data_IF_179590194363
#
_entry.id   IF_179590194363
#
_cell.length_a   1.000
_cell.length_b   1.000
_cell.length_c   1.000
_cell.angle_alpha   90.00
_cell.angle_beta   90.00
_cell.angle_gamma   90.00
#
_symmetry.space_group_name_H-M   'P 1'
#
loop_
_entity.id
_entity.type
_entity.pdbx_description
1 polymer ?
#
# COMPACT_ATOMS: atom_id res chain seq x y z
N UNK A 1 14.92 28.83 38.74
CA UNK A 1 15.37 29.05 37.76
C UNK A 1 14.30 28.62 36.68
N UNK A 2 13.33 29.09 36.00
CA UNK A 2 12.83 28.75 35.12
C UNK A 2 13.06 29.00 33.33
N UNK A 3 13.13 27.73 32.43
CA UNK A 3 12.77 29.07 31.20
C UNK A 3 11.47 28.82 30.86
N UNK A 4 11.82 30.03 30.18
CA UNK A 4 10.69 31.09 29.81
C UNK A 4 9.96 30.21 28.27
N UNK A 5 9.05 30.64 28.46
CA UNK A 5 8.31 30.29 26.85
C UNK A 5 7.91 31.65 26.25
N UNK A 6 8.55 31.28 24.87
CA UNK A 6 8.66 31.75 23.44
C UNK A 6 7.03 31.73 22.75
N UNK A 7 6.63 32.69 23.35
CA UNK A 7 5.25 32.79 22.52
C UNK A 7 5.63 33.72 21.11
N UNK A 8 4.87 32.69 19.94
CA UNK A 8 4.58 33.21 18.83
C UNK A 8 3.45 33.45 18.88
N UNK A 9 3.04 35.23 18.85
CA UNK A 9 2.00 35.90 18.14
C UNK A 9 2.42 36.24 16.80
N UNK A 10 1.52 35.59 15.63
CA UNK A 10 1.39 36.57 14.50
C UNK A 10 0.08 37.05 14.34
N UNK A 11 -0.62 38.15 14.14
CA UNK A 11 -1.99 38.96 13.84
C UNK A 11 -2.08 38.72 12.77
N UNK A 12 -3.29 37.69 12.40
CA UNK A 12 -3.83 38.06 10.65
C UNK A 12 -4.70 39.43 11.20
N UNK A 13 -4.06 40.17 10.14
CA UNK A 13 -5.37 40.74 9.44
C UNK A 13 -6.03 40.49 8.18
N UNK A 14 -7.67 40.86 8.52
CA UNK A 14 -8.14 40.37 7.30
C UNK A 14 -7.83 41.31 6.26
N UNK A 15 -8.30 41.18 5.15
CA UNK A 15 -8.56 41.81 4.10
C UNK A 15 -7.51 42.38 3.09
N UNK A 16 -6.78 41.19 2.48
CA UNK A 16 -6.09 41.96 1.14
C UNK A 16 -5.90 40.80 0.15
N UNK A 17 -7.09 41.08 -1.05
CA UNK A 17 -7.49 40.28 -2.14
C UNK A 17 -6.16 40.34 -2.91
N UNK A 18 -5.90 39.02 -3.32
CA UNK A 18 -4.27 38.83 -3.76
C UNK A 18 -5.34 38.90 -5.58
N UNK A 19 -4.54 40.10 -6.43
CA UNK A 19 -5.01 39.68 -7.91
C UNK A 19 -4.26 38.68 -8.32
N UNK A 20 -4.89 37.62 -9.14
CA UNK A 20 -4.41 37.02 -9.55
C UNK A 20 -3.44 37.40 -11.05
N UNK A 21 -2.58 37.41 -11.74
CA UNK A 21 -1.97 37.65 -12.92
C UNK A 21 -2.08 36.57 -13.78
N UNK A 22 -2.36 36.48 -14.94
CA UNK A 22 -2.61 35.68 -15.54
C UNK A 22 -1.03 35.32 -16.77
N UNK A 23 -0.84 34.61 -16.68
CA UNK A 23 0.67 33.95 -17.22
C UNK A 23 1.53 33.75 -16.15
N UNK A 24 1.79 32.77 -15.45
CA UNK A 24 3.26 32.18 -15.90
C UNK A 24 3.27 30.79 -16.30
N UNK A 25 4.03 30.36 -17.09
CA UNK A 25 4.13 29.03 -17.50
C UNK A 25 5.15 28.21 -17.29
N UNK A 26 5.19 27.80 -15.21
CA UNK A 26 6.64 27.63 -14.87
C UNK A 26 7.14 26.47 -15.60
N UNK A 27 8.28 26.62 -17.09
CA UNK A 27 9.02 25.46 -17.36
C UNK A 27 9.38 24.69 -16.25
N UNK A 28 9.42 23.51 -16.24
CA UNK A 28 10.24 22.73 -15.15
C UNK A 28 11.59 22.61 -15.73
N UNK A 29 12.57 22.66 -15.16
CA UNK A 29 13.68 22.51 -15.75
C UNK A 29 14.08 21.07 -15.75
N UNK A 30 14.35 20.76 -17.02
CA UNK A 30 14.55 18.87 -16.73
C UNK A 30 16.37 19.20 -17.27
N UNK A 31 16.21 18.69 -15.70
CA UNK A 31 18.05 18.26 -15.55
C UNK A 31 18.52 16.78 -16.41
N UNK A 32 18.91 17.13 -17.08
CA UNK A 32 19.68 15.43 -17.29
C UNK A 32 19.74 14.24 -16.74
N UNK A 33 19.57 13.64 -16.55
CA UNK A 33 19.44 12.28 -15.60
C UNK A 33 21.20 12.13 -15.45
N UNK A 34 22.20 12.23 -14.62
CA UNK A 34 23.23 12.07 -14.18
C UNK A 34 23.20 10.57 -14.29
N UNK A 35 24.13 9.75 -15.22
CA UNK A 35 24.26 8.64 -15.58
C UNK A 35 24.54 7.87 -14.03
N UNK A 36 23.98 6.94 -13.55
CA UNK A 36 24.60 5.92 -12.34
C UNK A 36 25.77 5.22 -12.81
N UNK A 37 26.84 5.76 -11.77
CA UNK A 37 27.70 4.65 -11.62
C UNK A 37 27.19 3.30 -12.08
N UNK A 38 28.32 2.42 -12.41
CA UNK A 38 27.98 1.06 -12.55
C UNK A 38 27.78 -0.08 -11.56
N UNK A 39 26.37 -0.13 -10.99
CA UNK A 39 26.06 -1.20 -10.12
C UNK A 39 27.10 -2.30 -10.48
N UNK A 40 27.62 -3.00 -9.47
CA UNK A 40 28.42 -4.52 -9.86
C UNK A 40 27.06 -5.55 -9.99
N UNK A 41 27.86 -6.09 -10.92
CA UNK A 41 26.35 -7.24 -11.01
C UNK A 41 27.22 -8.04 -10.08
N UNK A 42 25.67 -8.77 -9.51
CA UNK A 42 26.12 -9.58 -8.11
C UNK A 42 26.76 -11.31 -8.40
N UNK A 43 26.73 -12.05 -8.05
CA UNK A 43 26.88 -13.50 -8.36
C UNK A 43 25.82 -14.64 -8.78
N UNK A 44 25.88 -15.02 -9.75
CA UNK A 44 24.42 -15.91 -10.00
C UNK A 44 24.22 -16.93 -8.83
N UNK A 45 24.23 -17.10 -8.11
CA UNK A 45 23.72 -17.95 -7.09
C UNK A 45 22.61 -18.72 -7.26
N UNK A 46 22.22 -18.91 -8.30
CA UNK A 46 20.79 -19.84 -8.51
C UNK A 46 19.66 -18.59 -8.73
N UNK A 47 18.34 -19.54 -8.79
CA UNK A 47 17.16 -18.84 -8.88
C UNK A 47 16.91 -18.11 -7.41
N UNK A 48 16.70 -16.95 -7.10
CA UNK A 48 16.37 -16.28 -5.82
C UNK A 48 14.79 -14.98 -6.74
N UNK A 49 13.75 -15.44 -5.62
CA UNK A 49 12.69 -14.54 -5.48
C UNK A 49 12.07 -14.11 -3.81
N UNK A 50 11.71 -13.11 -4.45
CA UNK A 50 10.21 -12.98 -2.78
C UNK A 50 9.31 -14.22 -3.05
N UNK A 51 9.62 -14.64 -1.68
CA UNK A 51 8.30 -15.83 -1.52
C UNK A 51 7.13 -15.19 -1.01
N UNK A 52 7.27 -14.26 0.79
CA UNK A 52 6.75 -14.11 1.19
C UNK A 52 6.36 -12.60 1.23
N UNK A 53 5.41 -11.65 1.25
CA UNK A 53 5.65 -9.62 1.58
C UNK A 53 4.76 -10.20 3.09
N UNK A 54 4.92 -9.63 4.25
CA UNK A 54 4.58 -9.52 5.10
C UNK A 54 3.29 -8.40 5.07
N UNK A 55 2.24 -8.89 5.21
CA UNK A 55 0.82 -7.34 5.75
C UNK A 55 0.45 -7.91 6.96
N UNK A 56 0.58 -6.64 7.49
CA UNK A 56 0.03 -6.69 9.51
C UNK A 56 -1.51 -6.15 9.07
N UNK A 57 -2.16 -7.37 9.80
CA UNK A 57 -3.33 -7.16 9.72
C UNK A 57 -4.44 -7.08 11.48
N UNK A 58 -5.21 -6.58 11.35
CA UNK A 58 -6.27 -6.58 12.82
C UNK A 58 -6.30 -7.85 13.55
N UNK A 59 -7.09 -8.98 12.67
CA UNK A 59 -7.45 -9.95 12.91
C UNK A 59 -7.50 -10.93 11.27
N UNK A 60 -7.33 -12.68 12.11
CA UNK A 60 -6.85 -13.33 10.77
C UNK A 60 -8.20 -13.88 9.75
N UNK A 61 -9.60 -13.48 10.15
CA UNK A 61 -10.21 -14.34 9.31
C UNK A 61 -10.93 -13.44 8.91
N UNK A 62 -11.44 -12.31 9.47
CA UNK A 62 -11.30 -11.06 8.61
C UNK A 62 -10.71 -10.74 7.43
N UNK A 63 -8.87 -10.84 7.83
CA UNK A 63 -8.17 -10.65 6.66
C UNK A 63 -8.37 -12.34 5.45
N UNK A 64 -8.65 -13.19 6.29
CA UNK A 64 -8.34 -14.48 5.24
C UNK A 64 -9.81 -14.18 4.10
N UNK A 65 -11.25 -13.39 4.52
CA UNK A 65 -12.34 -13.92 4.01
C UNK A 65 -12.08 -12.34 3.26
N UNK A 66 -11.17 -11.37 3.21
CA UNK A 66 -10.97 -10.46 2.41
C UNK A 66 -10.46 -10.76 1.14
N UNK A 67 -8.98 -11.57 1.66
CA UNK A 67 -8.49 -11.94 0.38
C UNK A 67 -8.95 -13.11 -0.39
N UNK A 68 -9.70 -14.14 0.13
CA UNK A 68 -10.05 -15.22 -0.15
C UNK A 68 -11.20 -15.16 -0.90
N UNK A 69 -12.27 -13.91 -0.17
CA UNK A 69 -13.40 -14.43 -0.52
C UNK A 69 -13.84 -13.20 -1.47
N UNK A 70 -12.67 -12.01 -1.40
CA UNK A 70 -13.11 -10.76 -2.14
C UNK A 70 -12.33 -10.76 -3.33
N UNK A 71 -11.14 -11.00 -2.94
CA UNK A 71 -9.66 -11.10 -4.36
C UNK A 71 -9.56 -12.09 -5.29
N UNK A 72 -10.32 -13.14 -4.56
CA UNK A 72 -10.02 -14.54 -5.09
C UNK A 72 -8.97 -15.78 -5.01
N UNK A 73 -8.10 -15.15 -3.91
CA UNK A 73 -6.98 -15.88 -3.31
C UNK A 73 -6.71 -17.18 -3.18
N UNK A 74 -6.01 -17.85 -3.00
CA UNK A 74 -5.79 -19.06 -2.48
C UNK A 74 -5.50 -19.06 -1.21
N UNK A 75 -6.19 -19.66 -0.04
CA UNK A 75 -5.15 -19.74 1.27
C UNK A 75 -4.84 -21.28 1.34
N UNK A 76 -3.35 -20.82 0.91
CA UNK A 76 -2.08 -21.85 0.97
C UNK A 76 -1.97 -22.66 2.14
N UNK A 77 -1.61 -21.77 3.33
CA UNK A 77 -1.45 -22.14 4.94
C UNK A 77 -2.21 -21.66 5.56
N UNK A 78 -2.81 -22.39 6.45
CA UNK A 78 -3.35 -22.02 8.07
C UNK A 78 -3.10 -22.59 9.15
N UNK A 79 -2.04 -22.39 9.53
CA UNK A 79 -1.60 -23.73 10.67
C UNK A 79 -1.07 -22.64 12.31
N UNK A 80 -1.42 -23.36 13.01
CA UNK A 80 -0.91 -23.42 14.45
C UNK A 80 0.96 -22.77 14.30
N UNK A 81 0.80 -21.76 15.28
CA UNK A 81 2.06 -21.16 15.68
C UNK A 81 2.17 -20.37 16.79
N UNK A 82 3.51 -20.12 16.95
CA UNK A 82 3.88 -18.92 18.33
C UNK A 82 4.36 -17.76 17.70
N UNK A 83 4.60 -17.02 18.91
CA UNK A 83 5.24 -15.65 18.66
C UNK A 83 6.35 -16.17 19.88
N UNK A 84 7.37 -15.33 19.33
CA UNK A 84 8.98 -15.41 20.04
C UNK A 84 8.95 -15.33 21.63
N UNK A 85 7.87 -15.04 22.47
CA UNK A 85 7.71 -15.17 23.81
C UNK A 85 6.64 -16.99 24.40
N UNK A 86 6.05 -17.31 23.06
CA UNK A 86 5.69 -18.34 23.39
C UNK A 86 3.89 -17.98 23.04
N UNK A 87 3.27 -17.33 22.96
CA UNK A 87 1.87 -17.39 23.02
C UNK A 87 1.36 -17.13 21.60
N UNK A 88 0.03 -18.00 21.48
CA UNK A 88 -0.44 -18.68 20.36
C UNK A 88 -0.53 -17.82 19.41
N UNK A 89 -0.26 -18.05 18.11
CA UNK A 89 -0.68 -17.46 16.93
C UNK A 89 -0.90 -18.27 15.62
N UNK A 90 -1.55 -18.13 14.80
CA UNK A 90 -1.43 -18.61 12.90
C UNK A 90 -0.25 -17.99 12.20
N UNK A 91 0.11 -19.17 11.54
CA UNK A 91 1.01 -18.69 10.36
C UNK A 91 -0.19 -18.91 8.95
N UNK A 92 -0.36 -17.50 8.74
CA UNK A 92 -1.48 -17.33 7.56
C UNK A 92 -0.86 -17.01 6.54
N UNK A 93 -0.96 -17.77 5.46
CA UNK A 93 -0.52 -17.49 3.99
C UNK A 93 -1.50 -17.48 2.80
N UNK A 94 -1.78 -16.52 2.12
CA UNK A 94 -2.48 -16.58 1.06
C UNK A 94 -1.70 -15.84 -0.44
N UNK A 95 -2.17 -16.27 -1.41
CA UNK A 95 -1.47 -16.71 -2.99
C UNK A 95 -2.85 -16.27 -4.00
N UNK A 96 -1.98 -14.95 -5.05
CA UNK A 96 -2.76 -14.81 -6.20
C UNK A 96 -3.16 -16.13 -6.72
N UNK A 97 -4.20 -16.28 -7.56
CA UNK A 97 -4.52 -17.76 -8.48
C UNK A 97 -3.62 -17.10 -9.58
N UNK A 98 -2.52 -18.53 -10.03
CA UNK A 98 -1.26 -18.05 -11.14
C UNK A 98 0.09 -17.80 -10.54
N UNK A 99 -0.05 -17.64 -9.08
CA UNK A 99 1.39 -18.18 -8.48
C UNK A 99 1.83 -16.05 -8.27
N UNK A 100 3.17 -16.56 -7.68
CA UNK A 100 3.65 -15.09 -7.43
C UNK A 100 4.12 -15.14 -5.89
N UNK A 101 4.73 -13.63 -5.39
CA UNK A 101 5.08 -13.82 -4.12
C UNK A 101 3.81 -14.10 -3.34
N UNK A 102 3.62 -14.72 -2.28
CA UNK A 102 2.63 -14.99 -1.31
C UNK A 102 2.58 -13.78 -0.16
N UNK A 103 1.31 -13.50 0.50
CA UNK A 103 1.22 -12.19 1.58
C UNK A 103 0.85 -13.36 2.71
N UNK A 104 1.88 -13.29 3.64
CA UNK A 104 1.97 -13.54 5.03
C UNK A 104 1.04 -12.54 5.87
N UNK A 105 -0.06 -12.98 6.09
CA UNK A 105 -1.03 -12.35 7.14
C UNK A 105 -0.42 -12.45 8.73
N UNK A 106 0.06 -11.42 9.03
CA UNK A 106 0.67 -11.14 10.17
C UNK A 106 -0.45 -10.63 10.97
N UNK A 107 -0.93 -11.38 12.18
CA UNK A 107 -2.07 -10.44 13.12
C UNK A 107 -0.97 -9.72 13.94
N UNK A 108 -2.04 -8.20 14.06
CA UNK A 108 -0.64 -7.62 15.13
C UNK A 108 -0.67 -7.87 16.55
N UNK A 109 0.51 -7.63 17.10
CA UNK A 109 0.98 -7.66 17.89
C UNK A 109 1.41 -6.64 19.46
N UNK A 110 0.71 -6.06 20.26
CA UNK A 110 0.83 -5.10 20.85
C UNK A 110 0.38 -3.68 19.82
N UNK A 111 0.48 -2.52 20.77
CA UNK A 111 -0.11 -1.13 20.69
C UNK A 111 0.91 -1.08 18.96
N UNK A 112 2.13 -0.99 19.33
CA UNK A 112 3.31 -0.60 18.65
C UNK A 112 2.82 -0.77 16.79
N UNK A 113 2.65 -2.51 16.82
CA UNK A 113 2.14 -3.14 15.51
C UNK A 113 0.49 -2.99 15.20
N UNK A 114 -0.32 -2.41 15.88
CA UNK A 114 -1.44 -2.30 15.92
C UNK A 114 -1.47 -0.71 15.11
N UNK A 115 -0.85 -0.11 15.40
CA UNK A 115 -0.51 1.73 14.92
C UNK A 115 -0.22 1.05 13.61
N UNK A 116 0.53 0.43 12.85
CA UNK A 116 0.90 0.16 11.67
C UNK A 116 -0.12 -0.72 10.75
N UNK A 117 -1.16 -1.54 11.35
CA UNK A 117 -1.61 -1.84 10.44
C UNK A 117 -2.81 -0.54 9.35
N UNK A 118 -2.44 -1.09 8.09
CA UNK A 118 -3.51 -0.19 7.10
C UNK A 118 -1.94 0.96 6.74
N UNK A 119 -0.90 1.04 7.54
CA UNK A 119 0.07 2.25 7.41
C UNK A 119 1.45 1.89 7.45
N UNK A 120 1.67 0.73 7.05
CA UNK A 120 3.28 -0.21 6.98
C UNK A 120 3.89 -0.15 5.93
N UNK A 121 3.40 0.89 4.77
CA UNK A 121 3.75 1.73 3.85
C UNK A 121 3.79 3.21 3.93
N UNK A 122 3.65 3.77 5.11
CA UNK A 122 3.53 5.44 5.31
C UNK A 122 2.65 5.79 4.25
N UNK A 123 1.58 5.52 4.32
CA UNK A 123 0.24 5.82 3.57
C UNK A 123 0.76 5.92 1.88
N UNK A 124 1.43 4.86 2.07
CA UNK A 124 1.94 5.05 0.13
C UNK A 124 0.57 3.95 -0.50
N UNK A 125 0.82 3.67 -1.64
CA UNK A 125 0.40 2.47 -2.39
C UNK A 125 1.44 2.13 -2.71
N UNK A 126 1.06 0.32 -1.77
CA UNK A 126 2.17 -0.32 -1.32
C UNK A 126 1.97 -1.84 -2.24
N UNK A 127 1.22 -2.20 -2.83
CA UNK A 127 0.59 -3.13 -3.88
C UNK A 127 0.01 -2.81 -4.79
N UNK A 128 0.82 -3.86 -5.90
CA UNK A 128 0.12 -3.79 -7.48
C UNK A 128 -0.69 -4.78 -7.59
N UNK A 129 -2.08 -5.26 -8.13
CA UNK A 129 -2.52 -6.08 -9.00
C UNK A 129 -2.74 -5.64 -10.53
N UNK A 130 -2.07 -6.45 -11.04
CA UNK A 130 -2.43 -6.77 -12.29
C UNK A 130 -3.57 -7.65 -13.08
N UNK A 131 -4.40 -6.94 -13.41
CA UNK A 131 -5.76 -7.94 -14.24
C UNK A 131 -6.06 -7.58 -15.08
N UNK A 132 -6.75 -8.52 -16.18
CA UNK A 132 -6.94 -8.75 -17.46
C UNK A 132 -8.35 -7.87 -18.00
N UNK A 133 -9.28 -8.32 -16.51
CA UNK A 133 -9.81 -7.88 -17.45
C UNK A 133 -10.87 -6.30 -16.51
N UNK A 134 -10.36 -5.47 -17.03
CA UNK A 134 -10.13 -4.26 -15.68
C UNK A 134 -11.72 -3.97 -15.01
N UNK A 135 -12.75 -3.56 -15.93
CA UNK A 135 -13.96 -3.00 -15.83
C UNK A 135 -14.67 -4.46 -14.61
N UNK A 136 -14.49 -5.40 -15.30
CA UNK A 136 -15.10 -6.54 -14.19
C UNK A 136 -14.13 -6.92 -12.74
N UNK A 137 -13.46 -6.41 -12.66
CA UNK A 137 -12.25 -6.58 -11.28
C UNK A 137 -13.04 -4.89 -11.05
N UNK A 138 -12.92 -3.76 -11.28
CA UNK A 138 -14.01 -3.18 -10.96
C UNK A 138 -15.14 -2.65 -10.15
N UNK A 139 -15.62 -3.87 -10.71
CA UNK A 139 -17.36 -3.59 -10.46
C UNK A 139 -17.16 -4.67 -9.37
N UNK A 140 -17.01 -6.22 -9.51
CA UNK A 140 -16.40 -6.84 -8.09
C UNK A 140 -15.98 -5.95 -7.02
N UNK A 141 -15.10 -5.41 -6.90
CA UNK A 141 -14.46 -4.44 -5.85
C UNK A 141 -15.83 -3.55 -5.18
N UNK A 142 -16.74 -2.75 -6.37
CA UNK A 142 -17.71 -2.03 -5.73
C UNK A 142 -19.03 -2.85 -4.88
N UNK A 143 -19.23 -4.04 -6.07
CA UNK A 143 -20.30 -5.01 -5.42
C UNK A 143 -19.70 -5.95 -4.02
N UNK A 144 -18.95 -5.63 -3.33
CA UNK A 144 -18.02 -6.29 -2.13
C UNK A 144 -18.03 -4.55 -1.64
N UNK A 145 -18.35 -3.93 -1.74
CA UNK A 145 -18.41 -2.29 -1.44
C UNK A 145 -17.10 -2.48 -0.64
N UNK A 146 -15.88 -2.60 -1.00
CA UNK A 146 -14.39 -2.32 -1.19
C UNK A 146 -14.12 -0.87 -1.21
N UNK A 147 -13.93 -0.50 -0.24
CA UNK A 147 -13.37 1.30 -0.37
C UNK A 147 -12.29 1.67 -1.57
N UNK A 148 -13.09 2.18 -2.59
CA UNK A 148 -12.33 2.91 -3.72
C UNK A 148 -11.79 4.29 -3.17
N UNK A 149 -10.49 4.34 -3.45
CA UNK A 149 -9.79 5.55 -2.78
C UNK A 149 -9.58 6.72 -3.94
N UNK A 150 -9.23 6.44 -5.27
CA UNK A 150 -9.14 7.11 -6.75
C UNK A 150 -9.96 6.14 -7.34
N UNK A 151 -10.81 7.09 -8.32
CA UNK A 151 -11.25 6.33 -9.02
C UNK A 151 -10.44 6.24 -10.37
N UNK A 152 -11.39 5.09 -11.33
CA UNK A 152 -10.41 4.70 -12.57
C UNK A 152 -10.18 5.92 -13.65
N UNK A 153 -8.53 5.54 -13.87
CA UNK A 153 -8.30 6.57 -14.73
C UNK A 153 -7.10 5.70 -15.81
N UNK A 154 -6.75 6.35 -17.06
CA UNK A 154 -6.22 5.79 -17.93
C UNK A 154 -4.72 6.69 -17.98
N UNK A 155 -3.68 5.74 -17.84
CA UNK A 155 -2.24 6.07 -18.03
C UNK A 155 -1.61 5.11 -19.02
N UNK A 156 0.00 5.87 -19.36
CA UNK A 156 0.35 4.92 -20.54
C UNK A 156 0.69 3.68 -20.02
N UNK A 157 0.71 3.03 -18.74
CA UNK A 157 0.89 1.93 -18.27
C UNK A 157 -0.60 0.74 -18.10
N UNK A 158 -1.26 1.51 -18.34
CA UNK A 158 -2.94 0.71 -18.66
C UNK A 158 -3.86 1.78 -17.55
N UNK A 159 -4.90 1.03 -17.77
CA UNK A 159 -6.38 1.42 -16.74
C UNK A 159 -6.18 1.11 -15.16
N UNK A 160 -5.77 2.83 -14.22
CA UNK A 160 -5.39 2.10 -13.01
C UNK A 160 -6.59 2.51 -11.74
N UNK A 161 -7.00 1.69 -10.94
CA UNK A 161 -7.67 2.28 -9.68
C UNK A 161 -7.13 2.23 -8.34
N UNK A 162 -7.43 2.91 -7.68
CA UNK A 162 -6.48 2.75 -5.85
C UNK A 162 -7.95 2.15 -5.22
N UNK A 163 -7.81 1.34 -4.55
CA UNK A 163 -8.45 0.46 -3.30
C UNK A 163 -7.99 0.44 -2.28
N UNK A 164 -8.39 0.57 -1.19
CA UNK A 164 -7.97 0.04 0.03
C UNK A 164 -8.34 -1.58 0.86
N UNK A 165 -7.34 -2.22 1.27
CA UNK A 165 -7.69 -3.68 1.72
C UNK A 165 -8.33 -3.40 3.24
N UNK A 166 -8.94 -4.47 3.44
CA UNK A 166 -9.77 -4.82 5.16
C UNK A 166 -8.53 -4.19 6.35
N UNK A 167 -7.07 -4.31 5.81
CA UNK A 167 -6.51 -3.40 6.72
C UNK A 167 -6.15 -1.86 6.84
N UNK A 168 -6.94 -1.47 5.39
CA UNK A 168 -6.77 -0.07 5.18
C UNK A 168 -5.38 0.27 4.05
N UNK A 169 -4.71 -1.18 3.74
CA UNK A 169 -3.22 -0.73 2.80
C UNK A 169 -3.97 0.11 1.68
N UNK A 170 -3.55 0.35 0.81
CA UNK A 170 -3.69 0.76 -0.30
C UNK A 170 -3.31 0.04 -1.61
N UNK A 171 -3.72 -0.30 -2.21
CA UNK A 171 -3.36 -0.82 -3.64
C UNK A 171 -3.91 -0.71 -5.37
N UNK A 172 -2.92 -0.42 -5.63
CA UNK A 172 -3.07 -0.20 -7.09
C UNK A 172 -3.76 -1.82 -7.62
N UNK A 173 -5.21 -1.48 -8.57
CA UNK A 173 -5.54 -2.15 -9.71
C UNK A 173 -5.52 -1.60 -10.91
N UNK A 174 -4.38 -3.14 -11.65
CA UNK A 174 -4.25 -2.24 -12.61
C UNK A 174 -4.55 -3.60 -14.01
N UNK A 175 -5.34 -2.53 -14.87
CA UNK A 175 -5.51 -3.07 -16.20
C UNK A 175 -5.30 -2.71 -17.64
N UNK A 176 -5.02 -3.43 -18.60
CA UNK A 176 -5.00 -3.16 -19.97
C UNK A 176 -5.98 -2.32 -20.58
#
# INVERSE_FOLDING_TARGET
MTPSQVRYQTALRPGAALKLSPGSQHTIPHHPATPRSSIPTPPTLGGVRIDLVTLVVHEYDPAIEFFVGVLGFELVEDVPSTTTDGRPKRWVVVRPPGGGAGLLLARADGERQGARVGDQTGGRVGFFLRVERFDLWYNVLKEKNVRIVREPRTESYGTVAVFQDVAGNLWDLIGD
#
